data_IF_252057223817
#
_entry.id   IF_252057223817
#
_cell.length_a   1.000
_cell.length_b   1.000
_cell.length_c   1.000
_cell.angle_alpha   90.00
_cell.angle_beta   90.00
_cell.angle_gamma   90.00
#
_symmetry.space_group_name_H-M   'P 1'
#
loop_
_entity.id
_entity.type
_entity.pdbx_description
1 polymer ?
#
# COMPACT_ATOMS: atom_id res chain seq x y z
N UNK A 1 10.63 -26.24 -59.99
CA UNK A 1 11.53 -25.10 -59.17
C UNK A 1 10.21 -24.00 -58.85
N UNK A 2 9.62 -23.95 -57.57
CA UNK A 2 8.70 -22.99 -57.16
C UNK A 2 8.46 -22.23 -55.79
N UNK A 3 9.50 -21.60 -55.24
CA UNK A 3 9.75 -21.40 -53.38
C UNK A 3 8.32 -20.57 -53.33
N UNK A 4 7.38 -20.86 -52.87
CA UNK A 4 6.21 -20.03 -52.15
C UNK A 4 7.28 -18.91 -50.98
N UNK A 5 6.73 -17.81 -50.64
CA UNK A 5 7.44 -16.91 -49.42
C UNK A 5 6.51 -17.02 -48.84
N UNK A 6 7.42 -17.65 -47.10
CA UNK A 6 6.54 -17.37 -46.21
C UNK A 6 5.56 -15.83 -45.21
N UNK A 7 4.26 -16.32 -45.43
CA UNK A 7 3.57 -14.80 -45.15
C UNK A 7 4.41 -15.30 -43.51
N UNK A 8 5.03 -14.27 -42.97
CA UNK A 8 5.05 -13.94 -41.80
C UNK A 8 3.91 -12.61 -41.49
N UNK A 9 3.11 -13.21 -40.75
CA UNK A 9 1.83 -12.35 -40.34
C UNK A 9 2.47 -11.60 -38.67
N UNK A 10 2.52 -10.50 -38.88
CA UNK A 10 2.51 -9.41 -37.21
C UNK A 10 1.69 -10.01 -36.75
N UNK A 11 1.43 -10.88 -35.75
CA UNK A 11 0.59 -10.30 -34.99
C UNK A 11 1.09 -9.31 -33.67
N UNK A 12 0.64 -8.05 -33.97
CA UNK A 12 0.43 -6.84 -33.46
C UNK A 12 -0.59 -7.60 -32.37
N UNK A 13 0.08 -8.10 -31.15
CA UNK A 13 -0.85 -8.11 -30.07
C UNK A 13 -1.05 -6.80 -29.64
N UNK A 14 -3.09 -6.98 -30.28
CA UNK A 14 -3.67 -6.18 -30.51
C UNK A 14 -3.56 -5.48 -28.75
N UNK A 15 -3.10 -4.75 -28.17
CA UNK A 15 -2.97 -4.32 -27.03
C UNK A 15 -4.57 -4.25 -26.49
N UNK A 16 -4.89 -5.22 -26.07
CA UNK A 16 -6.77 -5.48 -25.92
C UNK A 16 -7.06 -4.46 -24.98
N UNK A 17 -7.56 -3.29 -25.30
CA UNK A 17 -8.08 -2.07 -24.38
C UNK A 17 -8.90 -2.81 -23.62
N UNK A 18 -8.73 -2.85 -21.96
CA UNK A 18 -9.24 -3.51 -20.93
C UNK A 18 -8.18 -3.69 -19.80
N UNK A 19 -9.04 -2.27 -18.89
CA UNK A 19 -7.91 -2.36 -17.79
C UNK A 19 -6.62 -1.54 -18.23
N UNK A 20 -6.59 -0.63 -18.94
CA UNK A 20 -6.15 0.38 -18.68
C UNK A 20 -6.01 1.28 -17.58
N UNK A 21 -5.13 1.37 -16.84
CA UNK A 21 -4.58 2.40 -15.81
C UNK A 21 -5.83 3.07 -14.52
N UNK A 22 -6.53 1.76 -13.92
CA UNK A 22 -7.50 2.10 -13.05
C UNK A 22 -7.25 2.10 -11.65
N UNK A 23 -5.79 2.54 -11.92
CA UNK A 23 -5.06 2.63 -10.85
C UNK A 23 -3.86 2.66 -10.47
N UNK A 24 -2.89 3.18 -11.46
CA UNK A 24 -1.32 3.37 -11.47
C UNK A 24 -0.91 4.51 -10.87
N UNK A 25 -0.63 4.23 -9.63
CA UNK A 25 0.39 5.59 -8.95
C UNK A 25 1.52 5.81 -9.87
N UNK A 26 1.99 5.13 -10.78
CA UNK A 26 2.84 5.15 -11.54
C UNK A 26 2.69 4.97 -12.95
N UNK A 27 3.24 5.42 -13.82
CA UNK A 27 2.90 4.99 -15.32
C UNK A 27 3.14 3.54 -15.43
N UNK A 28 3.58 2.91 -15.05
CA UNK A 28 3.75 1.39 -15.09
C UNK A 28 2.82 0.40 -14.45
N UNK A 29 1.98 1.04 -13.30
CA UNK A 29 1.21 0.64 -12.53
C UNK A 29 1.76 -0.68 -11.13
N UNK A 30 2.71 0.37 -11.00
CA UNK A 30 3.57 -0.01 -9.97
C UNK A 30 3.09 0.90 -8.84
N UNK A 31 3.63 -0.12 -7.45
CA UNK A 31 3.12 0.74 -6.56
C UNK A 31 4.36 2.12 -6.23
N UNK A 32 4.12 2.99 -5.60
CA UNK A 32 5.19 3.67 -5.25
C UNK A 32 6.16 3.49 -4.11
N UNK A 33 7.86 3.45 -4.75
CA UNK A 33 8.92 2.61 -3.84
C UNK A 33 8.58 3.81 -2.23
N UNK A 34 8.65 3.33 -1.39
CA UNK A 34 8.60 3.97 -0.11
C UNK A 34 10.02 4.14 0.80
N UNK A 35 10.49 5.18 1.25
CA UNK A 35 11.26 5.32 1.51
C UNK A 35 11.43 5.29 3.50
N UNK A 36 12.61 4.98 3.83
CA UNK A 36 11.92 4.37 5.45
C UNK A 36 12.21 5.57 6.01
N UNK A 37 11.45 5.92 6.90
CA UNK A 37 11.17 7.23 7.84
C UNK A 37 11.60 7.30 9.24
N UNK A 38 12.81 7.46 9.57
CA UNK A 38 12.91 7.18 10.96
C UNK A 38 12.44 8.18 12.32
N UNK A 39 12.17 7.19 13.06
CA UNK A 39 10.95 7.65 14.27
C UNK A 39 11.91 7.83 15.48
N UNK A 40 11.90 8.89 15.77
CA UNK A 40 12.75 9.38 17.48
C UNK A 40 12.58 8.83 18.41
N UNK A 41 11.04 8.71 18.44
CA UNK A 41 10.98 8.44 20.03
C UNK A 41 9.77 7.89 20.09
N UNK A 42 8.95 6.69 21.18
CA UNK A 42 7.49 6.28 21.28
C UNK A 42 6.62 7.50 21.30
N UNK A 43 6.79 8.73 21.49
CA UNK A 43 5.87 9.87 21.44
C UNK A 43 5.66 10.50 19.93
N UNK A 44 6.79 10.40 19.50
CA UNK A 44 6.82 10.78 18.17
C UNK A 44 5.84 9.91 16.91
N UNK A 45 6.56 8.93 17.01
CA UNK A 45 5.48 7.51 16.83
C UNK A 45 4.25 7.74 16.82
N UNK A 46 3.99 7.76 18.08
CA UNK A 46 2.07 7.99 19.07
C UNK A 46 1.32 9.27 18.07
N UNK A 47 2.34 10.27 17.90
CA UNK A 47 1.66 11.66 17.43
C UNK A 47 1.35 11.41 15.93
N UNK A 48 2.64 10.84 15.09
CA UNK A 48 2.76 10.36 14.13
C UNK A 48 1.21 9.72 13.74
N UNK A 49 0.61 8.78 14.47
CA UNK A 49 -0.23 7.48 14.41
C UNK A 49 -1.40 8.23 14.31
N UNK A 50 -1.42 9.24 15.78
CA UNK A 50 -2.50 9.73 15.50
C UNK A 50 -3.03 10.80 14.51
N UNK A 51 -1.84 11.61 13.81
CA UNK A 51 -2.39 12.43 12.70
C UNK A 51 -2.96 11.35 11.55
N UNK A 52 -2.09 10.30 11.08
CA UNK A 52 -2.37 9.29 10.50
C UNK A 52 -3.84 9.00 10.44
N UNK A 53 -4.37 8.63 11.91
CA UNK A 53 -5.87 8.29 12.05
C UNK A 53 -7.00 9.54 11.26
N UNK A 54 -6.34 10.78 11.49
CA UNK A 54 -6.84 12.15 11.14
C UNK A 54 -6.80 11.67 8.99
N UNK A 55 -5.85 11.66 9.08
CA UNK A 55 -5.23 11.78 7.24
C UNK A 55 -6.23 10.45 7.05
N UNK A 56 -6.16 9.55 7.14
CA UNK A 56 -7.21 8.44 6.56
C UNK A 56 -8.68 8.53 6.41
N UNK A 57 -9.41 9.11 7.31
CA UNK A 57 -10.89 9.65 7.10
C UNK A 57 -11.29 9.42 5.83
N UNK A 58 -12.27 8.25 4.96
CA UNK A 58 -12.67 8.18 3.92
C UNK A 58 -13.34 9.57 3.16
N UNK A 59 -13.32 10.47 4.10
CA UNK A 59 -13.83 12.22 3.01
C UNK A 59 -12.37 12.19 2.93
N UNK A 60 -11.67 12.29 3.29
CA UNK A 60 -10.52 13.15 2.73
C UNK A 60 -9.85 12.73 1.17
N UNK A 61 -9.03 13.20 0.24
CA UNK A 61 -8.51 12.97 -0.88
C UNK A 61 -7.95 11.29 -1.12
N UNK A 62 -8.13 11.15 -2.28
CA UNK A 62 -7.70 9.52 -2.14
C UNK A 62 -6.13 9.68 -1.90
N UNK A 63 -5.55 10.60 -2.89
CA UNK A 63 -4.01 10.59 -3.13
C UNK A 63 -3.85 11.07 -1.19
N UNK A 64 -4.76 11.46 -1.00
CA UNK A 64 -3.81 12.14 0.64
C UNK A 64 -4.03 11.00 1.21
N UNK A 65 -4.57 10.25 1.59
CA UNK A 65 -5.27 8.45 2.11
C UNK A 65 -3.72 7.88 1.25
N UNK A 66 -3.39 7.88 0.25
CA UNK A 66 -2.64 7.43 0.31
C UNK A 66 -0.52 7.54 0.62
N UNK A 67 -0.51 8.77 0.64
CA UNK A 67 0.44 9.48 1.25
C UNK A 67 0.49 9.17 2.35
N UNK A 68 -0.68 8.90 3.32
CA UNK A 68 -0.51 8.89 4.28
C UNK A 68 -0.23 7.21 5.02
N UNK A 69 -0.66 6.27 4.36
CA UNK A 69 -0.32 5.08 4.30
C UNK A 69 0.92 4.91 3.72
N UNK A 70 1.71 4.95 3.28
CA UNK A 70 3.01 5.24 2.70
C UNK A 70 4.09 5.79 3.46
N UNK A 71 3.71 6.95 4.34
CA UNK A 71 4.13 7.62 5.42
C UNK A 71 4.27 6.02 6.41
N UNK A 72 2.92 5.78 6.80
CA UNK A 72 3.01 4.54 8.31
C UNK A 72 3.89 3.57 7.62
N UNK A 73 4.22 3.12 6.41
CA UNK A 73 5.03 1.92 5.27
C UNK A 73 6.15 2.70 6.08
N UNK A 74 6.73 3.74 5.52
CA UNK A 74 8.27 4.36 5.71
C UNK A 74 8.47 4.24 6.93
N UNK A 75 7.89 4.39 8.24
CA UNK A 75 8.06 4.34 9.21
C UNK A 75 8.34 2.80 9.89
N UNK A 76 7.51 2.17 9.38
CA UNK A 76 7.70 0.83 9.77
C UNK A 76 9.25 0.23 8.78
N UNK A 77 9.45 0.29 7.83
CA UNK A 77 10.81 0.33 7.11
C UNK A 77 11.81 1.32 7.94
N UNK A 78 11.60 2.49 8.47
CA UNK A 78 12.36 3.00 9.59
C UNK A 78 12.79 2.47 11.15
N UNK A 79 12.18 1.00 11.23
CA UNK A 79 12.29 0.36 12.43
C UNK A 79 11.36 0.96 13.54
N UNK A 80 10.32 1.34 12.88
CA UNK A 80 8.78 1.67 14.17
C UNK A 80 8.28 0.21 15.02
N UNK A 81 8.68 -0.46 14.15
CA UNK A 81 8.07 -2.10 14.82
C UNK A 81 9.40 -2.00 16.01
N UNK A 82 10.10 -1.97 16.35
CA UNK A 82 11.33 -2.12 17.61
C UNK A 82 10.86 -1.12 18.68
N UNK A 83 9.89 -0.34 18.46
CA UNK A 83 9.17 0.80 19.28
C UNK A 83 8.31 -0.11 20.48
N UNK A 84 8.29 -0.12 21.80
CA UNK A 84 7.58 -0.17 22.87
C UNK A 84 5.80 -0.52 22.17
N UNK A 85 5.30 0.40 22.15
CA UNK A 85 4.32 0.74 21.96
C UNK A 85 3.61 0.88 20.29
N UNK A 86 4.34 0.13 19.64
CA UNK A 86 4.31 -0.13 18.54
C UNK A 86 3.01 -0.58 17.81
N UNK A 87 2.72 -1.86 18.71
CA UNK A 87 1.28 -2.55 18.80
C UNK A 87 0.08 -1.64 19.03
N UNK A 88 0.29 -0.83 20.07
CA UNK A 88 -0.75 -0.58 20.73
C UNK A 88 -0.96 0.87 19.45
N UNK A 89 0.00 1.72 19.03
CA UNK A 89 -0.55 2.63 17.82
C UNK A 89 -1.33 1.82 16.71
N UNK A 90 -0.42 0.73 16.32
CA UNK A 90 -0.92 0.15 15.05
C UNK A 90 -2.50 -0.29 15.21
N UNK A 91 -3.42 -0.66 16.44
CA UNK A 91 -4.13 -1.09 16.78
C UNK A 91 -5.27 0.52 16.63
N UNK A 92 -4.78 1.31 17.40
CA UNK A 92 -5.84 2.78 17.30
C UNK A 92 -6.14 3.33 15.06
N UNK A 93 -4.94 2.63 14.71
CA UNK A 93 -4.39 2.30 13.28
C UNK A 93 -5.62 1.63 12.39
N UNK A 94 -5.89 0.35 13.33
CA UNK A 94 -7.01 -0.37 12.66
C UNK A 94 -8.02 -0.36 11.52
N UNK A 95 -9.12 0.31 12.10
CA UNK A 95 -10.23 0.60 11.44
C UNK A 95 -10.62 1.85 10.48
N UNK A 96 -9.88 2.49 10.51
CA UNK A 96 -8.97 3.25 9.36
C UNK A 96 -8.00 2.93 8.25
N UNK A 97 -7.75 1.93 8.72
CA UNK A 97 -6.88 1.13 7.42
C UNK A 97 -7.87 -0.26 7.38
N UNK A 98 -8.78 -0.85 7.46
CA UNK A 98 -9.95 -1.33 6.92
C UNK A 98 -10.88 -0.61 6.42
N UNK A 99 -11.39 0.42 6.49
CA UNK A 99 -11.60 1.49 5.21
C UNK A 99 -11.06 1.75 4.39
N UNK A 100 -9.32 1.62 4.37
CA UNK A 100 -9.08 1.67 3.16
C UNK A 100 -8.88 0.45 2.24
N UNK A 101 -8.64 -0.65 2.79
CA UNK A 101 -8.45 -2.05 2.01
C UNK A 101 -10.51 -2.40 1.22
N UNK A 102 -11.19 -1.69 1.87
CA UNK A 102 -12.63 -1.45 1.52
C UNK A 102 -12.85 -0.31 0.12
N UNK A 103 -12.06 0.45 0.10
CA UNK A 103 -12.08 1.67 -1.21
C UNK A 103 -12.14 0.89 -2.24
N UNK A 104 -13.00 1.39 -2.64
CA UNK A 104 -13.61 1.17 -4.17
C UNK A 104 -12.80 1.54 -5.82
N UNK A 105 -11.53 2.81 -4.99
CA UNK A 105 -10.50 2.79 -5.73
C UNK A 105 -9.54 2.02 -5.90
N UNK A 106 -9.26 0.88 -7.18
CA UNK A 106 -8.42 0.10 -6.75
C UNK A 106 -6.40 0.28 -6.98
N UNK A 107 -6.16 1.80 -6.42
CA UNK A 107 -5.09 2.72 -6.11
C UNK A 107 -4.86 2.47 -5.03
N UNK A 108 -5.88 2.93 -3.85
CA UNK A 108 -5.82 2.91 -2.60
C UNK A 108 -6.03 1.80 -2.14
N UNK A 109 -7.02 1.04 -2.43
CA UNK A 109 -6.84 -0.34 -1.99
C UNK A 109 -5.43 -1.30 -2.30
N UNK A 110 -5.17 -1.42 -3.13
CA UNK A 110 -3.60 -1.69 -3.46
C UNK A 110 -2.30 -1.39 -2.81
N UNK A 111 -2.61 -0.03 -2.25
CA UNK A 111 -1.78 0.45 -1.62
C UNK A 111 -2.15 -0.06 0.44
N UNK A 112 -3.26 -0.47 0.49
CA UNK A 112 -3.65 -0.58 2.03
C UNK A 112 -3.22 -2.36 1.71
N UNK A 113 -3.29 -2.93 1.51
CA UNK A 113 -3.40 -4.32 1.06
C UNK A 113 -1.17 -4.62 1.01
N UNK A 114 -0.63 -3.60 0.34
CA UNK A 114 0.63 -3.60 0.11
C UNK A 114 0.96 -3.96 1.63
N UNK A 115 0.71 -2.37 2.58
CA UNK A 115 1.17 -2.02 3.87
C UNK A 115 0.86 -3.24 4.73
N UNK A 116 -0.36 -3.75 4.56
CA UNK A 116 -0.76 -4.79 5.19
C UNK A 116 0.31 -6.21 5.15
N UNK A 117 0.35 -6.13 4.01
CA UNK A 117 1.82 -7.13 3.85
C UNK A 117 3.17 -7.12 4.10
N UNK A 118 3.49 -5.77 4.45
CA UNK A 118 4.71 -5.37 5.03
C UNK A 118 4.64 -5.08 6.99
N UNK A 119 3.58 -4.73 6.84
CA UNK A 119 3.08 -5.18 8.46
C UNK A 119 3.30 -6.48 9.15
N UNK A 120 2.67 -7.54 8.07
CA UNK A 120 2.60 -9.06 8.61
C UNK A 120 3.94 -9.53 8.53
N UNK A 121 4.74 -8.99 7.40
CA UNK A 121 6.44 -9.41 7.25
C UNK A 121 6.91 -9.09 8.79
N UNK A 122 6.82 -7.93 9.08
CA UNK A 122 7.88 -6.80 10.17
C UNK A 122 7.45 -7.49 11.26
N UNK A 123 6.47 -8.05 11.82
CA UNK A 123 5.71 -8.65 13.05
C UNK A 123 5.82 -9.92 13.11
N UNK A 124 5.88 -10.61 11.64
CA UNK A 124 5.44 -12.32 12.11
C UNK A 124 4.35 -12.58 13.17
N UNK A 125 4.78 -13.34 13.33
CA UNK A 125 3.89 -13.90 14.87
C UNK A 125 3.24 -13.13 15.69
N UNK A 126 3.35 -11.98 15.85
CA UNK A 126 2.90 -10.58 16.45
C UNK A 126 1.99 -9.97 15.73
N UNK A 127 1.47 -10.43 14.71
CA UNK A 127 0.48 -9.90 13.84
C UNK A 127 -0.55 -10.41 13.81
N UNK A 128 -0.66 -12.27 14.39
CA UNK A 128 -1.75 -12.75 14.69
C UNK A 128 -2.83 -12.12 14.95
N UNK A 129 -2.89 -11.15 16.72
CA UNK A 129 -4.11 -11.02 16.82
C UNK A 129 -4.62 -9.91 16.13
N UNK A 130 -4.04 -9.13 15.32
CA UNK A 130 -4.29 -8.01 14.30
C UNK A 130 -4.95 -8.47 13.29
N UNK A 131 -4.67 -9.93 12.45
CA UNK A 131 -4.96 -10.60 11.39
C UNK A 131 -6.34 -11.12 11.12
N UNK A 132 -7.03 -11.13 12.56
CA UNK A 132 -8.11 -11.85 12.60
C UNK A 132 -9.27 -10.50 12.21
N UNK A 133 -8.67 -9.38 12.58
CA UNK A 133 -9.38 -8.04 13.03
C UNK A 133 -9.51 -7.83 11.75
N UNK A 134 -8.90 -7.53 10.25
CA UNK A 134 -8.98 -7.04 9.17
C UNK A 134 -9.92 -7.66 7.98
#
# INVERSE_FOLDING_TARGET
KGSRPASGRPSNLTKRGGFGDAGGLTAGGELPATEPVPVSSENDFKQKCSKLVVELDVKKDWDARIRAMLQLEGMVLGGASRLGNFLDELRNLKDALTEQLNDRRSAVSRVACHLLGELAVTLGNKFEPLAVHF
#
